data_IF_671117108801
#
_entry.id   IF_671117108801
#
_cell.length_a   1.000
_cell.length_b   1.000
_cell.length_c   1.000
_cell.angle_alpha   90.00
_cell.angle_beta   90.00
_cell.angle_gamma   90.00
#
_symmetry.space_group_name_H-M   'P 1'
#
loop_
_entity.id
_entity.type
_entity.pdbx_description
1 polymer ?
#
# COMPACT_ATOMS: atom_id res chain seq x y z
N UNK A 1 -21.68 7.31 -20.32
CA UNK A 1 -20.85 7.00 -18.53
C UNK A 1 -19.42 7.44 -18.98
N UNK A 2 -18.73 8.69 -18.00
CA UNK A 2 -17.66 9.17 -18.22
C UNK A 2 -16.59 7.85 -17.64
N UNK A 3 -16.90 6.49 -17.44
CA UNK A 3 -15.93 5.43 -16.99
C UNK A 3 -15.73 5.43 -15.44
N UNK A 4 -14.88 4.41 -14.85
CA UNK A 4 -14.67 4.62 -13.42
C UNK A 4 -12.93 4.37 -13.48
N UNK A 5 -12.22 5.20 -12.36
CA UNK A 5 -10.87 5.29 -12.62
C UNK A 5 -10.25 4.19 -11.39
N UNK A 6 -10.98 3.55 -10.45
CA UNK A 6 -10.54 2.79 -9.49
C UNK A 6 -11.72 1.25 -9.78
N UNK A 7 -11.28 0.27 -9.58
CA UNK A 7 -12.21 -1.22 -9.08
C UNK A 7 -11.49 -1.73 -7.93
N UNK A 8 -11.68 -1.95 -7.05
CA UNK A 8 -11.43 -2.75 -5.23
C UNK A 8 -11.77 -3.86 -5.38
N UNK A 9 -11.07 -4.51 -4.24
CA UNK A 9 -11.27 -5.76 -4.07
C UNK A 9 -12.08 -6.83 -4.31
N UNK A 10 -12.21 -6.94 -5.58
CA UNK A 10 -13.44 -7.78 -6.20
C UNK A 10 -12.69 -9.53 -6.71
N UNK A 11 -11.34 -9.55 -5.94
CA UNK A 11 -10.87 -10.46 -5.85
C UNK A 11 -11.15 -11.20 -4.49
N UNK A 12 -11.04 -10.23 -3.12
CA UNK A 12 -11.53 -11.09 -2.35
C UNK A 12 -13.04 -10.86 -1.40
N UNK A 13 -13.57 -10.21 -2.46
CA UNK A 13 -14.96 -10.00 -2.05
C UNK A 13 -16.14 -11.09 -2.70
N UNK A 14 -15.32 -11.91 -3.49
CA UNK A 14 -16.64 -13.13 -4.10
C UNK A 14 -15.85 -14.20 -4.58
N UNK A 15 -14.39 -14.50 -3.54
CA UNK A 15 -13.95 -16.22 -3.85
C UNK A 15 -14.25 -16.47 -4.93
N UNK A 16 -13.68 -15.45 -6.49
CA UNK A 16 -13.93 -16.42 -7.80
C UNK A 16 -12.24 -16.75 -7.53
N UNK A 17 -12.34 -17.78 -8.48
CA UNK A 17 -11.58 -18.73 -9.39
C UNK A 17 -10.21 -17.66 -9.93
N UNK A 18 -9.02 -18.43 -10.39
CA UNK A 18 -8.30 -17.33 -10.68
C UNK A 18 -8.28 -16.55 -12.16
N UNK A 19 -8.79 -17.92 -12.97
CA UNK A 19 -9.39 -17.73 -14.08
C UNK A 19 -10.98 -16.80 -14.75
N UNK A 20 -11.63 -16.88 -13.52
CA UNK A 20 -12.74 -16.02 -13.82
C UNK A 20 -12.44 -14.66 -12.86
N UNK A 21 -11.79 -14.83 -12.65
CA UNK A 21 -11.18 -13.15 -12.08
C UNK A 21 -10.04 -12.58 -12.73
N UNK A 22 -9.44 -13.35 -13.26
CA UNK A 22 -8.66 -12.51 -14.60
C UNK A 22 -9.63 -12.43 -16.15
N UNK A 23 -10.39 -12.99 -16.62
CA UNK A 23 -11.64 -12.36 -17.34
C UNK A 23 -12.67 -11.36 -17.22
N UNK A 24 -13.21 -11.62 -15.65
CA UNK A 24 -14.20 -10.21 -15.31
C UNK A 24 -13.09 -9.37 -15.45
N UNK A 25 -11.77 -8.70 -14.97
CA UNK A 25 -10.71 -7.80 -14.89
C UNK A 25 -10.71 -7.52 -16.61
N UNK A 26 -10.42 -8.60 -17.53
CA UNK A 26 -9.99 -8.04 -18.77
C UNK A 26 -11.18 -7.77 -19.40
N UNK A 27 -12.37 -8.13 -19.33
CA UNK A 27 -13.88 -7.63 -20.10
C UNK A 27 -13.77 -6.66 -19.65
N UNK A 28 -14.01 -6.28 -18.28
CA UNK A 28 -13.92 -4.84 -17.86
C UNK A 28 -13.25 -3.81 -18.36
N UNK A 29 -11.70 -4.33 -18.65
CA UNK A 29 -10.76 -3.17 -19.16
C UNK A 29 -11.47 -2.60 -20.61
N UNK A 30 -11.52 -4.24 -21.57
CA UNK A 30 -11.99 -3.90 -22.69
C UNK A 30 -13.61 -3.19 -23.08
N UNK A 31 -14.35 -3.30 -22.30
CA UNK A 31 -15.64 -2.20 -22.34
C UNK A 31 -15.47 -1.01 -21.86
N UNK A 32 -14.57 -0.51 -20.86
CA UNK A 32 -13.97 0.91 -20.49
C UNK A 32 -13.31 1.18 -21.61
N UNK A 33 -12.45 0.76 -22.51
CA UNK A 33 -11.92 1.22 -23.38
C UNK A 33 -12.61 1.77 -24.68
N UNK A 34 -13.65 0.76 -25.00
CA UNK A 34 -14.71 0.51 -26.33
C UNK A 34 -16.04 1.65 -25.92
N UNK A 35 -16.33 1.84 -24.32
CA UNK A 35 -17.73 2.19 -24.25
C UNK A 35 -17.51 3.88 -23.33
N UNK A 36 -16.44 4.27 -23.15
CA UNK A 36 -16.36 5.36 -22.21
C UNK A 36 -15.61 6.34 -23.46
N UNK A 37 -15.85 7.64 -23.59
CA UNK A 37 -15.64 9.26 -24.27
C UNK A 37 -13.77 8.72 -24.15
N UNK A 38 -13.04 8.82 -23.00
CA UNK A 38 -11.81 8.62 -22.80
C UNK A 38 -11.10 7.66 -23.03
N UNK A 39 -11.70 6.20 -22.88
CA UNK A 39 -11.26 5.07 -23.18
C UNK A 39 -10.21 4.75 -22.39
N UNK A 40 -9.88 5.52 -21.14
CA UNK A 40 -9.03 5.26 -20.15
C UNK A 40 -9.53 3.56 -19.50
N UNK A 41 -8.42 2.89 -19.13
CA UNK A 41 -8.95 1.62 -18.36
C UNK A 41 -8.72 2.07 -16.86
N UNK A 42 -9.22 1.43 -16.21
CA UNK A 42 -9.14 1.53 -14.42
C UNK A 42 -8.21 0.58 -13.83
N UNK A 43 -7.44 1.57 -12.78
CA UNK A 43 -6.81 0.75 -11.39
C UNK A 43 -7.62 -0.20 -10.49
N UNK A 44 -6.90 -1.19 -11.41
CA UNK A 44 -7.73 -2.48 -10.28
C UNK A 44 -6.67 -2.70 -8.90
N UNK A 45 -7.47 -2.63 -8.10
CA UNK A 45 -6.53 -2.46 -6.64
C UNK A 45 -6.58 -3.21 -5.54
N UNK A 46 -5.84 -4.07 -4.73
CA UNK A 46 -6.56 -5.44 -3.87
C UNK A 46 -5.33 -5.25 -2.47
N UNK A 47 -5.97 -5.76 -1.96
CA UNK A 47 -5.35 -5.94 -0.48
C UNK A 47 -3.93 -7.15 -0.31
N UNK A 48 -2.48 -7.00 -0.42
CA UNK A 48 -1.88 -7.65 -0.14
C UNK A 48 -0.60 -7.27 0.97
N UNK A 49 -1.30 -7.06 1.93
CA UNK A 49 -0.19 -7.03 3.39
C UNK A 49 0.41 -8.40 3.70
N UNK A 50 -0.24 -9.78 3.72
CA UNK A 50 0.45 -11.09 3.84
C UNK A 50 0.28 -11.80 2.68
N UNK A 51 0.26 -11.09 1.75
CA UNK A 51 0.51 -11.97 0.05
C UNK A 51 -1.15 -11.40 -0.36
N UNK A 52 -1.17 -11.27 -2.01
CA UNK A 52 -2.39 -11.49 -2.76
C UNK A 52 -3.54 -12.16 -1.91
N UNK A 53 -4.88 -10.81 -1.07
CA UNK A 53 -6.04 -11.43 -1.00
C UNK A 53 -6.94 -12.28 -1.63
N UNK A 54 -6.56 -13.07 -2.10
CA UNK A 54 -7.71 -13.74 -3.45
C UNK A 54 -7.36 -15.56 -3.32
N UNK A 55 -8.46 -15.73 -3.60
CA UNK A 55 -8.56 -17.43 -3.33
C UNK A 55 -7.48 -18.48 -4.35
N UNK A 56 -6.98 -19.33 -3.74
CA UNK A 56 -6.14 -19.96 -4.21
C UNK A 56 -4.62 -19.21 -4.58
N UNK A 57 -4.25 -17.92 -3.61
CA UNK A 57 -3.05 -17.54 -3.66
C UNK A 57 -2.13 -17.61 -2.45
N UNK A 58 -1.02 -17.18 -2.50
CA UNK A 58 -0.39 -17.90 -1.35
C UNK A 58 -0.49 -16.98 -0.18
N UNK A 59 -0.57 -17.26 1.25
CA UNK A 59 -0.66 -16.92 2.42
C UNK A 59 0.66 -16.78 2.77
N UNK A 60 1.47 -15.45 3.29
CA UNK A 60 2.36 -15.16 3.95
C UNK A 60 2.36 -14.59 5.27
N UNK A 61 3.29 -14.88 6.09
CA UNK A 61 3.35 -14.29 7.62
C UNK A 61 2.83 -12.98 7.82
N UNK A 62 2.02 -12.21 8.32
CA UNK A 62 1.83 -10.65 8.53
C UNK A 62 3.44 -10.17 8.38
N UNK A 63 3.14 -9.17 8.45
CA UNK A 63 4.50 -7.77 8.63
C UNK A 63 4.86 -7.68 9.62
N UNK A 64 4.28 -7.73 10.72
CA UNK A 64 4.94 -7.60 12.39
C UNK A 64 5.64 -8.83 12.41
N UNK A 65 5.63 -10.27 12.22
CA UNK A 65 6.07 -11.68 12.03
C UNK A 65 7.14 -11.49 10.95
N UNK A 66 7.33 -10.45 9.79
CA UNK A 66 8.17 -10.75 9.00
C UNK A 66 9.47 -9.46 10.04
N UNK A 67 8.83 -8.23 10.04
CA UNK A 67 9.86 -7.85 10.13
C UNK A 67 10.78 -8.30 11.80
N UNK A 68 10.15 -9.44 12.70
CA UNK A 68 10.88 -10.05 13.24
C UNK A 68 12.27 -10.80 13.10
N UNK A 69 11.98 -11.23 11.65
CA UNK A 69 13.46 -11.74 11.15
C UNK A 69 14.62 -10.61 10.80
N UNK A 70 14.16 -9.39 10.76
CA UNK A 70 15.30 -8.43 10.66
C UNK A 70 16.13 -8.79 9.41
N UNK A 71 14.84 -9.52 8.16
CA UNK A 71 15.82 -9.49 7.25
C UNK A 71 15.17 -8.97 5.65
N UNK A 72 15.64 -8.04 5.09
CA UNK A 72 14.66 -7.25 3.57
C UNK A 72 14.69 -7.95 3.06
N UNK A 73 15.50 -9.13 2.42
CA UNK A 73 15.82 -9.97 0.89
C UNK A 73 14.28 -10.32 1.35
N UNK A 74 14.06 -11.40 1.97
CA UNK A 74 12.74 -11.71 2.49
C UNK A 74 11.36 -11.62 2.33
N UNK A 75 11.68 -9.98 2.78
CA UNK A 75 10.38 -9.06 2.24
C UNK A 75 10.40 -8.80 0.54
N UNK A 76 11.66 -8.60 0.05
CA UNK A 76 11.68 -7.93 -1.45
C UNK A 76 11.07 -9.72 -2.00
N UNK A 77 11.63 -11.07 -1.87
CA UNK A 77 11.14 -12.19 -2.39
C UNK A 77 9.83 -12.58 -2.37
N UNK A 78 9.16 -12.23 -0.71
CA UNK A 78 7.59 -12.15 -0.55
C UNK A 78 6.70 -11.37 -1.51
N UNK A 79 6.89 -9.87 -1.71
CA UNK A 79 6.53 -8.33 -2.41
C UNK A 79 6.92 -9.20 -3.82
N UNK A 80 7.36 -9.84 -4.91
CA UNK A 80 8.28 -9.76 -6.15
C UNK A 80 6.72 -10.84 -6.02
N UNK A 81 6.73 -12.37 -5.57
CA UNK A 81 5.65 -12.77 -5.28
C UNK A 81 4.46 -13.07 -5.61
N UNK A 82 4.07 -11.94 -4.54
CA UNK A 82 2.81 -11.07 -4.24
C UNK A 82 2.66 -10.55 -6.00
N UNK A 83 3.23 -9.76 -6.27
CA UNK A 83 2.91 -9.03 -7.46
C UNK A 83 3.15 -9.98 -8.56
N UNK A 84 3.24 -10.91 -8.85
CA UNK A 84 3.39 -12.14 -9.57
C UNK A 84 1.86 -12.27 -9.74
N UNK A 85 1.07 -12.74 -8.37
CA UNK A 85 0.00 -13.97 -8.42
C UNK A 85 -1.52 -12.55 -8.67
N UNK A 86 -1.16 -11.48 -8.66
CA UNK A 86 -1.92 -10.17 -9.00
C UNK A 86 -1.96 -10.05 -9.84
N UNK A 87 -0.87 -9.74 -10.65
CA UNK A 87 -0.40 -10.20 -12.43
C UNK A 87 -1.22 -10.66 -13.13
N UNK A 88 -1.11 -11.82 -12.45
CA UNK A 88 -1.95 -13.07 -12.84
C UNK A 88 -3.76 -12.92 -13.50
N UNK A 89 -3.91 -12.61 -12.68
CA UNK A 89 -5.33 -11.94 -12.77
C UNK A 89 -5.71 -10.29 -13.34
N UNK A 90 -4.90 -9.56 -13.51
CA UNK A 90 -4.83 -8.16 -14.01
C UNK A 90 -5.14 -7.52 -12.89
N UNK A 91 -4.70 -7.45 -11.58
CA UNK A 91 -4.49 -6.63 -10.52
C UNK A 91 -3.36 -5.79 -10.89
N UNK A 92 -3.16 -4.65 -10.70
CA UNK A 92 -2.15 -3.65 -11.00
C UNK A 92 -1.70 -2.80 -9.57
N UNK A 93 -2.65 -2.74 -8.77
CA UNK A 93 -1.94 -1.79 -7.26
C UNK A 93 -2.54 -2.47 -6.38
N UNK A 94 -1.67 -2.24 -5.58
CA UNK A 94 -1.87 -2.82 -3.81
C UNK A 94 -2.03 -2.05 -3.17
N UNK A 95 -2.96 -2.17 -2.22
CA UNK A 95 -2.83 -0.97 -1.00
C UNK A 95 -2.40 -1.10 -0.04
N UNK A 96 -1.07 -1.68 0.08
CA UNK A 96 0.11 -1.99 0.95
C UNK A 96 1.32 -1.06 0.47
N UNK A 97 2.72 -1.25 0.99
CA UNK A 97 2.82 -1.88 2.58
C UNK A 97 1.89 -1.19 3.71
N UNK A 98 1.69 -0.91 4.94
CA UNK A 98 1.18 -0.60 5.98
C UNK A 98 2.32 -0.08 6.65
N UNK A 99 2.99 1.02 6.95
CA UNK A 99 4.52 1.38 7.43
C UNK A 99 3.88 2.42 8.65
N UNK A 100 2.56 2.04 9.32
CA UNK A 100 2.83 2.95 10.47
C UNK A 100 3.02 2.86 11.54
N UNK A 101 4.55 3.61 12.26
CA UNK A 101 4.25 3.12 13.36
C UNK A 101 4.06 3.21 14.63
N UNK A 102 4.10 1.97 15.37
CA UNK A 102 3.44 1.65 16.42
C UNK A 102 3.51 2.79 17.72
N UNK A 103 2.75 3.36 18.00
CA UNK A 103 2.90 4.40 19.86
C UNK A 103 2.00 3.84 20.93
N UNK A 104 1.07 2.99 20.37
CA UNK A 104 0.10 2.49 21.24
C UNK A 104 -0.26 1.20 21.42
N UNK A 105 -0.29 0.30 22.61
CA UNK A 105 -0.92 -1.17 22.48
C UNK A 105 -2.28 -1.24 21.91
N UNK A 106 -3.20 -0.27 22.01
CA UNK A 106 -4.57 -0.05 21.93
C UNK A 106 -5.05 0.10 20.49
N UNK A 107 -3.61 0.00 19.50
CA UNK A 107 -3.89 -0.40 17.90
C UNK A 107 -4.02 -1.53 17.34
N UNK A 108 -5.47 -1.35 17.16
CA UNK A 108 -5.77 -2.92 16.72
C UNK A 108 -5.76 -3.71 15.88
N UNK A 109 -4.08 -2.80 15.18
CA UNK A 109 -3.68 -3.27 13.67
C UNK A 109 -1.94 -3.39 13.44
N UNK A 110 -2.00 -3.74 14.76
CA UNK A 110 -0.32 -3.80 14.99
C UNK A 110 0.52 -4.87 14.26
N UNK A 111 -0.42 -6.07 13.94
CA UNK A 111 0.15 -7.69 13.00
C UNK A 111 0.17 -7.09 11.30
N UNK A 112 -0.37 -5.77 11.13
CA UNK A 112 -0.32 -5.32 9.85
C UNK A 112 0.65 -4.21 9.81
N UNK A 113 1.51 -3.71 10.62
CA UNK A 113 2.70 -3.13 10.95
C UNK A 113 3.84 -4.07 10.73
N UNK A 114 5.32 -2.93 11.04
CA UNK A 114 6.52 -3.58 11.38
C UNK A 114 7.19 -3.32 12.43
N UNK A 115 5.87 -2.80 13.62
CA UNK A 115 6.06 -2.60 14.83
C UNK A 115 7.00 -1.09 15.39
N UNK A 116 7.70 -0.92 16.18
CA UNK A 116 7.44 0.52 17.07
C UNK A 116 8.61 1.35 16.53
N UNK A 117 9.76 0.36 15.55
CA UNK A 117 11.24 0.89 15.16
C UNK A 117 10.48 1.96 13.77
N UNK A 118 11.06 2.87 13.65
CA UNK A 118 11.05 4.20 12.67
C UNK A 118 12.08 3.67 11.23
N UNK A 119 13.10 2.80 11.66
CA UNK A 119 14.17 2.54 11.00
C UNK A 119 13.71 1.38 10.13
N UNK A 120 13.22 -0.04 11.11
CA UNK A 120 12.90 -0.94 10.78
C UNK A 120 11.30 -1.34 9.46
N UNK A 121 11.13 0.06 10.14
CA UNK A 121 9.44 0.10 9.44
C UNK A 121 9.51 0.62 7.88
N UNK A 122 10.62 1.94 7.98
CA UNK A 122 11.34 2.08 6.63
C UNK A 122 11.93 0.81 6.29
N UNK A 123 12.71 0.63 6.41
CA UNK A 123 13.58 -0.39 6.03
C UNK A 123 12.71 -1.98 5.28
N UNK A 124 11.65 -2.14 5.71
CA UNK A 124 11.05 -3.68 5.56
C UNK A 124 9.93 -2.65 4.35
N UNK A 125 9.60 -1.39 4.58
CA UNK A 125 8.53 -0.56 3.77
C UNK A 125 9.22 -0.90 2.49
N UNK A 126 10.48 -0.29 1.98
CA UNK A 126 11.43 -0.05 1.11
C UNK A 126 11.55 -1.39 0.11
N UNK A 127 11.99 -2.63 1.01
CA UNK A 127 12.08 -3.68 0.58
C UNK A 127 10.59 -4.46 0.16
N UNK A 128 9.17 -3.77 0.37
CA UNK A 128 8.33 -4.43 -0.03
C UNK A 128 8.21 -3.66 -0.96
N UNK A 129 7.98 -2.67 -1.06
CA UNK A 129 7.59 -1.50 -2.34
C UNK A 129 8.80 -2.04 -3.63
N UNK A 130 9.96 -2.08 -3.15
CA UNK A 130 11.15 -2.76 -4.41
C UNK A 130 10.70 -3.88 -4.76
N UNK A 131 10.17 -4.86 -4.38
CA UNK A 131 10.01 -6.18 -4.43
C UNK A 131 8.38 -6.60 -5.26
N UNK A 132 7.58 -5.38 -4.97
CA UNK A 132 6.13 -5.61 -5.62
C UNK A 132 6.27 -4.59 -7.01
N UNK A 133 7.18 -3.64 -7.18
CA UNK A 133 6.97 -2.43 -7.67
C UNK A 133 7.84 -3.90 -9.48
N UNK A 134 9.05 -3.79 -8.34
CA UNK A 134 10.27 -4.51 -9.33
C UNK A 134 10.89 -3.23 -9.93
N UNK A 135 11.58 -3.22 -11.10
CA UNK A 135 12.44 -2.67 -12.23
C UNK A 135 11.07 -1.81 -13.30
N UNK A 136 10.21 -2.15 -13.52
CA UNK A 136 9.91 -2.06 -14.69
C UNK A 136 8.06 -2.37 -13.80
N UNK A 137 7.54 -1.28 -13.83
CA UNK A 137 6.06 -1.19 -13.15
C UNK A 137 4.99 -1.46 -14.21
N UNK A 138 5.17 -1.96 -15.70
CA UNK A 138 4.39 -2.54 -16.59
C UNK A 138 4.50 -4.11 -15.98
N UNK A 139 5.36 -4.08 -15.38
CA UNK A 139 5.61 -5.53 -14.97
C UNK A 139 4.74 -5.98 -13.70
N UNK A 140 5.50 -5.00 -12.73
CA UNK A 140 5.41 -5.22 -11.39
C UNK A 140 3.66 -4.56 -10.93
N UNK A 141 3.40 -4.08 -9.86
CA UNK A 141 2.27 -3.44 -9.45
C UNK A 141 2.56 -2.62 -8.29
N UNK A 142 1.62 -1.32 -8.92
CA UNK A 142 2.31 -0.59 -8.09
C UNK A 142 1.64 -0.52 -6.37
N UNK A 143 2.93 0.06 -5.83
CA UNK A 143 2.16 0.05 -3.96
C UNK A 143 1.83 1.44 -4.15
N UNK A 144 0.89 1.21 -2.80
CA UNK A 144 0.01 2.26 -2.31
C UNK A 144 0.11 2.33 -0.90
N UNK A 145 1.28 2.60 -0.33
CA UNK A 145 1.50 3.21 1.50
C UNK A 145 0.63 3.61 2.01
N UNK A 146 0.46 2.89 3.80
CA UNK A 146 -1.02 3.45 4.05
C UNK A 146 -0.26 3.47 5.64
N UNK A 147 -0.32 4.08 6.43
CA UNK A 147 -1.96 5.20 6.64
C UNK A 147 -0.75 6.72 6.48
N UNK A 148 -0.86 7.64 5.77
CA UNK A 148 -0.37 8.46 6.22
C UNK A 148 -0.95 9.17 6.40
N UNK A 149 -1.14 10.06 8.02
CA UNK A 149 0.57 10.00 8.74
C UNK A 149 -0.02 9.98 10.19
N UNK A 150 0.30 9.08 11.21
CA UNK A 150 0.70 8.70 12.42
C UNK A 150 -0.81 8.03 12.73
N UNK A 151 -1.44 7.17 12.06
CA UNK A 151 -2.62 6.20 12.18
C UNK A 151 -2.07 5.12 13.79
N UNK A 152 -0.80 4.87 13.69
CA UNK A 152 -0.47 3.88 14.94
C UNK A 152 -0.54 4.41 15.87
N UNK A 153 -1.12 5.63 16.42
CA UNK A 153 -1.13 6.00 17.85
C UNK A 153 -0.26 7.61 18.10
N UNK A 154 -0.16 8.38 16.75
CA UNK A 154 0.89 9.31 16.53
C UNK A 154 0.16 10.30 16.30
N UNK A 155 -1.33 10.96 16.99
CA UNK A 155 -2.92 11.63 16.65
C UNK A 155 -1.77 12.88 17.86
N UNK A 156 -1.42 12.89 18.59
CA UNK A 156 -1.04 14.13 19.65
C UNK A 156 0.27 14.06 19.60
N UNK A 157 1.13 13.35 18.85
CA UNK A 157 2.56 13.00 18.92
C UNK A 157 3.51 14.86 18.82
N UNK A 158 4.61 15.19 19.41
CA UNK A 158 4.60 16.19 19.02
C UNK A 158 5.27 16.14 18.03
N UNK A 159 5.57 17.73 17.20
CA UNK A 159 6.12 18.00 16.12
C UNK A 159 7.25 17.48 15.53
N UNK A 160 8.26 17.49 16.28
CA UNK A 160 9.48 16.86 16.39
C UNK A 160 9.71 14.85 16.08
N UNK A 161 8.63 14.53 16.60
CA UNK A 161 8.57 12.74 16.99
C UNK A 161 7.92 12.95 15.42
N UNK A 162 6.55 13.56 15.29
CA UNK A 162 6.29 13.21 13.86
C UNK A 162 7.12 13.30 12.44
N UNK A 163 8.18 14.63 12.57
CA UNK A 163 9.07 14.80 11.37
C UNK A 163 10.10 13.25 11.35
N UNK A 164 10.65 13.26 12.48
CA UNK A 164 11.97 12.57 12.81
C UNK A 164 11.41 10.94 12.95
N UNK A 165 10.40 10.57 13.43
CA UNK A 165 9.79 9.46 13.59
C UNK A 165 8.77 8.33 12.58
N UNK A 166 7.55 9.13 12.76
CA UNK A 166 6.67 8.39 12.13
C UNK A 166 6.33 9.05 10.73
N UNK A 167 7.21 10.05 10.15
CA UNK A 167 6.92 10.64 8.64
C UNK A 167 8.48 9.59 8.12
N UNK A 168 9.47 9.16 9.00
CA UNK A 168 10.67 9.14 8.10
C UNK A 168 10.22 7.32 7.10
N UNK A 169 9.60 6.52 7.78
CA UNK A 169 8.94 4.97 6.87
C UNK A 169 8.11 5.53 5.93
N UNK A 170 7.38 6.73 5.53
CA UNK A 170 6.63 7.03 4.68
C UNK A 170 7.98 8.11 3.53
N UNK A 171 9.02 8.64 4.27
CA UNK A 171 10.19 9.36 3.45
C UNK A 171 10.30 8.21 2.79
N UNK A 172 11.08 7.12 3.36
CA UNK A 172 12.05 6.24 3.36
C UNK A 172 11.49 5.30 1.97
N UNK A 173 9.73 4.82 1.64
CA UNK A 173 9.22 4.34 0.74
C UNK A 173 8.90 4.96 -0.40
N UNK A 174 8.93 6.24 -0.18
CA UNK A 174 8.91 7.12 -1.78
C UNK A 174 10.05 7.50 -1.96
N UNK A 175 11.57 8.18 -1.55
CA UNK A 175 12.72 8.66 -2.16
C UNK A 175 13.51 7.20 -2.00
N UNK A 176 13.60 6.46 -1.56
CA UNK A 176 14.31 5.19 -2.19
C UNK A 176 13.63 4.05 -2.94
N UNK A 177 12.74 3.71 -2.71
CA UNK A 177 11.97 2.83 -3.24
C UNK A 177 10.55 3.22 -4.29
N UNK A 178 10.51 4.85 -5.08
CA UNK A 178 9.66 5.15 -5.78
C UNK A 178 8.42 4.96 -5.60
N UNK A 179 7.48 4.57 -3.98
CA UNK A 179 6.40 3.98 -4.02
C UNK A 179 5.00 5.40 -4.91
N UNK A 180 4.21 4.58 -5.41
CA UNK A 180 3.57 4.88 -6.70
C UNK A 180 2.51 6.55 -5.91
N UNK A 181 1.98 5.41 -4.89
CA UNK A 181 0.73 5.88 -4.16
C UNK A 181 0.77 6.06 -2.74
N UNK A 182 0.18 7.16 -2.29
CA UNK A 182 0.53 7.03 -0.60
C UNK A 182 -1.39 7.39 -0.25
N UNK A 183 -1.64 6.32 0.55
CA UNK A 183 -2.98 6.38 1.36
C UNK A 183 -2.73 7.17 2.59
N UNK A 184 -3.85 8.17 2.79
CA UNK A 184 -4.14 8.96 3.91
C UNK A 184 -4.72 8.09 4.95
N UNK A 185 -4.58 8.70 6.18
CA UNK A 185 -5.58 7.97 7.58
C UNK A 185 -6.58 8.28 7.70
N UNK A 186 -7.67 8.48 8.38
CA UNK A 186 -9.26 8.80 8.53
C UNK A 186 -9.41 9.41 9.87
N UNK A 187 -7.73 9.33 10.51
CA UNK A 187 -7.69 10.28 12.15
C UNK A 187 -7.40 11.44 11.77
N UNK A 188 -7.49 11.87 12.77
CA UNK A 188 -7.22 13.36 12.70
C UNK A 188 -5.64 13.56 13.78
N UNK A 189 -5.02 14.71 13.10
CA UNK A 189 -3.35 15.11 13.66
C UNK A 189 -3.91 16.49 14.56
N UNK A 190 -3.73 16.65 15.63
CA UNK A 190 -3.81 18.09 16.58
C UNK A 190 -5.28 18.49 16.36
N UNK A 191 -6.58 17.04 16.25
CA UNK A 191 -7.39 17.79 16.16
C UNK A 191 -8.07 18.29 14.73
N UNK A 192 -7.30 17.79 13.79
CA UNK A 192 -7.57 18.38 12.42
C UNK A 192 -7.52 17.28 11.52
N UNK A 193 -8.15 16.20 10.54
CA UNK A 193 -8.51 15.44 9.93
C UNK A 193 -7.11 15.77 9.29
N UNK A 194 -6.39 14.14 9.02
CA UNK A 194 -4.82 14.60 7.85
C UNK A 194 -5.38 14.43 6.52
N UNK A 195 -6.49 13.95 6.41
CA UNK A 195 -6.81 14.53 4.72
C UNK A 195 -7.20 15.57 4.32
N UNK A 196 -7.51 16.95 5.50
CA UNK A 196 -7.79 17.77 5.39
C UNK A 196 -6.82 19.30 5.62
N UNK A 197 -5.38 18.43 5.83
CA UNK A 197 -4.61 18.94 6.44
C UNK A 197 -3.77 19.87 5.33
N UNK A 198 -3.45 21.32 4.77
CA UNK A 198 -2.35 21.00 4.02
C UNK A 198 -1.23 21.22 4.33
N UNK A 199 -1.09 21.86 5.54
CA UNK A 199 0.32 21.27 6.02
C UNK A 199 0.76 20.05 5.56
N UNK A 200 -0.01 18.60 6.38
CA UNK A 200 0.77 17.35 5.92
C UNK A 200 0.76 17.06 4.91
N UNK A 201 -0.80 17.30 4.01
CA UNK A 201 -0.27 16.72 2.44
C UNK A 201 0.29 18.05 1.22
N UNK A 202 -0.10 19.47 1.66
CA UNK A 202 1.18 19.87 0.74
C UNK A 202 2.60 19.87 1.23
N UNK A 203 2.76 20.65 2.10
CA UNK A 203 4.06 20.76 2.51
C UNK A 203 5.15 19.98 3.09
N UNK A 204 3.79 18.67 3.86
CA UNK A 204 5.40 17.33 3.72
C UNK A 204 5.22 16.40 2.77
N UNK A 205 4.16 15.91 2.22
CA UNK A 205 3.57 14.78 1.30
C UNK A 205 4.12 15.35 0.13
N UNK A 206 3.92 16.44 -0.31
CA UNK A 206 3.99 16.71 -1.76
C UNK A 206 5.49 18.02 -1.81
N UNK A 207 5.67 18.47 -0.70
CA UNK A 207 6.70 19.31 -0.90
C UNK A 207 7.68 18.79 -0.54
N UNK A 208 8.10 18.39 0.72
CA UNK A 208 9.48 17.78 1.10
C UNK A 208 9.83 16.41 0.48
N UNK A 209 8.24 15.29 0.20
CA UNK A 209 8.94 14.02 0.01
C UNK A 209 8.86 13.75 -1.73
N UNK A 210 8.00 14.56 -2.02
CA UNK A 210 8.44 14.42 -4.03
C UNK A 210 7.30 14.27 -4.39
#
# INVERSE_FOLDING_TARGET
PNGIGHVCQFACAQELDPDKLRDFVADLQEWLRKNTPSGIPAICHEEAISGFAAKGATVYPQQLGLACTWNPDLMIEKSRQTAEAMRKVGSTMALSPMVDVVRTSTFNRIEESYGEDSYLSGAMGVAFVQGLQGNDLAKGVAACSKHFLGYGGGSESPEKELTEEILFPHEAIIRCAGSKCTMTGYHSYKGKLVVASAPLIQDYLRGRTG
#
